data_IF_731897926402
#
_entry.id   IF_731897926402
#
_cell.length_a   1.000
_cell.length_b   1.000
_cell.length_c   1.000
_cell.angle_alpha   90.00
_cell.angle_beta   90.00
_cell.angle_gamma   90.00
#
_symmetry.space_group_name_H-M   'P 1'
#
loop_
_entity.id
_entity.type
_entity.pdbx_description
1 polymer ?
#
# COMPACT_ATOMS: atom_id res chain seq x y z
N UNK A 1 1.24 7.00 13.45
CA UNK A 1 -0.18 7.14 13.34
C UNK A 1 -0.38 8.50 13.33
N UNK A 2 -0.33 8.80 11.90
CA UNK A 2 -0.85 9.80 11.88
C UNK A 2 -2.47 9.66 11.47
N UNK A 3 -2.69 11.47 11.36
CA UNK A 3 -4.65 11.41 10.41
C UNK A 3 -4.14 11.73 8.95
N UNK A 4 -3.96 10.86 8.41
CA UNK A 4 -3.77 11.17 6.70
C UNK A 4 -3.81 12.56 6.18
N UNK A 5 -3.06 13.41 6.72
CA UNK A 5 -2.92 14.79 5.81
C UNK A 5 -1.49 15.22 5.54
N UNK A 6 -1.27 16.26 4.84
CA UNK A 6 -0.12 16.94 4.33
C UNK A 6 1.02 17.15 5.09
N UNK A 7 0.29 16.96 6.42
CA UNK A 7 1.28 17.15 7.56
C UNK A 7 0.72 16.09 8.68
N UNK A 8 0.41 14.86 8.15
CA UNK A 8 0.23 13.90 9.12
C UNK A 8 1.26 13.42 10.18
N UNK A 9 2.69 13.44 10.10
CA UNK A 9 3.87 12.81 10.83
C UNK A 9 3.62 12.86 11.84
N UNK A 10 3.56 12.27 12.88
CA UNK A 10 3.40 12.16 14.27
C UNK A 10 4.38 12.50 15.03
N UNK A 11 5.40 13.55 14.53
CA UNK A 11 6.43 14.10 14.54
C UNK A 11 6.67 15.50 15.23
N UNK A 12 5.66 16.05 15.27
CA UNK A 12 5.54 17.39 16.38
C UNK A 12 5.63 16.76 17.74
N UNK A 13 6.56 17.04 18.40
CA UNK A 13 7.85 16.72 19.23
C UNK A 13 6.88 17.24 20.69
N UNK A 14 5.75 18.17 20.56
CA UNK A 14 5.26 19.05 21.75
C UNK A 14 3.65 18.90 21.76
N UNK A 15 3.01 17.61 20.86
CA UNK A 15 1.82 18.00 20.92
C UNK A 15 1.23 16.48 21.39
N UNK A 16 0.00 16.84 22.75
CA UNK A 16 -0.32 15.00 22.75
C UNK A 16 -1.87 15.11 22.17
N UNK A 17 -1.67 14.44 21.30
CA UNK A 17 -2.90 14.59 20.02
C UNK A 17 -3.27 13.28 20.55
N UNK A 18 -4.47 12.52 20.33
CA UNK A 18 -4.99 11.33 20.22
C UNK A 18 -5.12 10.56 18.93
N UNK A 19 -4.20 10.11 18.15
CA UNK A 19 -4.01 9.36 16.34
C UNK A 19 -5.22 7.92 17.20
N UNK A 20 -5.89 8.17 15.95
CA UNK A 20 -6.69 6.80 16.20
C UNK A 20 -6.65 6.29 15.32
N UNK A 21 -5.88 6.75 14.21
CA UNK A 21 -5.41 5.85 12.48
C UNK A 21 -6.10 4.70 12.35
N UNK A 22 -7.62 5.15 12.10
CA UNK A 22 -8.34 4.65 11.34
C UNK A 22 -8.26 4.09 9.91
N UNK A 23 -7.77 5.56 9.19
CA UNK A 23 -7.43 5.33 8.18
C UNK A 23 -5.85 5.13 7.65
N UNK A 24 -5.32 5.69 8.55
CA UNK A 24 -3.55 5.56 8.71
C UNK A 24 -3.23 5.07 9.65
N UNK A 25 -3.15 3.53 10.04
CA UNK A 25 -3.01 2.70 9.09
C UNK A 25 -4.00 1.43 8.91
N UNK A 26 -5.05 1.31 10.49
CA UNK A 26 -6.08 0.52 10.33
C UNK A 26 -6.91 0.28 9.02
N UNK A 27 -7.24 0.83 8.18
CA UNK A 27 -8.02 0.94 6.70
C UNK A 27 -7.05 -0.10 5.89
N UNK A 28 -5.75 0.04 6.06
CA UNK A 28 -5.13 -1.28 5.02
C UNK A 28 -4.69 -2.33 5.70
N UNK A 29 -4.68 -2.51 7.06
CA UNK A 29 -4.15 -3.71 7.79
C UNK A 29 -5.75 -4.23 7.79
N UNK A 30 -7.04 -3.73 7.91
CA UNK A 30 -8.39 -4.32 7.44
C UNK A 30 -8.87 -4.71 6.04
N UNK A 31 -8.09 -4.29 5.28
CA UNK A 31 -8.00 -4.81 3.22
C UNK A 31 -7.57 -5.77 3.66
N UNK A 32 -5.71 -5.99 4.04
CA UNK A 32 -5.53 -7.14 4.57
C UNK A 32 -5.83 -8.42 4.70
N UNK A 33 -6.38 -8.22 6.05
CA UNK A 33 -7.33 -9.13 6.46
C UNK A 33 -8.56 -9.97 5.57
N UNK A 34 -9.16 -9.02 4.97
CA UNK A 34 -10.61 -9.27 4.01
C UNK A 34 -9.96 -9.83 3.01
N UNK A 35 -8.37 -9.54 2.22
CA UNK A 35 -8.18 -10.20 0.96
C UNK A 35 -7.57 -11.61 1.25
N UNK A 36 -7.33 -11.63 2.66
CA UNK A 36 -7.03 -13.08 3.19
C UNK A 36 -7.89 -14.07 3.54
N UNK A 37 -8.96 -13.50 4.41
CA UNK A 37 -10.14 -14.41 4.21
C UNK A 37 -10.77 -14.73 3.22
N UNK A 38 -11.09 -14.04 2.09
CA UNK A 38 -11.71 -13.86 0.91
C UNK A 38 -10.51 -15.46 -0.28
N UNK A 39 -9.43 -15.35 0.20
CA UNK A 39 -8.35 -16.67 -0.34
C UNK A 39 -8.28 -17.47 0.18
N UNK A 40 -8.92 -17.71 1.48
CA UNK A 40 -8.34 -18.55 2.92
C UNK A 40 -10.02 -19.76 2.38
N UNK A 41 -11.09 -18.74 1.85
CA UNK A 41 -12.01 -19.24 1.48
C UNK A 41 -12.39 -19.80 0.06
N UNK A 42 -11.66 -19.41 -0.96
CA UNK A 42 -11.85 -19.54 -2.45
C UNK A 42 -11.21 -21.12 -2.21
N UNK A 43 -12.46 -21.67 -3.80
CA UNK A 43 -11.77 -22.78 -3.98
C UNK A 43 -10.84 -23.08 -5.25
N UNK A 44 -10.67 -22.03 -5.92
CA UNK A 44 -9.84 -21.94 -6.54
C UNK A 44 -8.43 -21.42 -5.92
N UNK A 45 -7.17 -22.11 -5.68
CA UNK A 45 -5.79 -21.90 -4.80
C UNK A 45 -5.09 -20.73 -6.37
N UNK A 46 -4.55 -19.94 -5.67
CA UNK A 46 -3.42 -19.17 -6.58
C UNK A 46 -2.08 -20.54 -6.34
N UNK A 47 -1.95 -19.91 -8.09
CA UNK A 47 -0.08 -20.65 -8.32
C UNK A 47 0.98 -20.41 -7.63
N UNK A 48 0.79 -19.12 -7.33
CA UNK A 48 2.08 -18.50 -5.95
C UNK A 48 1.80 -18.54 -4.89
N UNK A 49 2.77 -18.87 -3.97
CA UNK A 49 3.06 -18.33 -2.58
C UNK A 49 2.83 -16.76 -2.44
N UNK A 50 1.65 -16.64 -1.47
CA UNK A 50 1.36 -15.02 -0.81
C UNK A 50 1.49 -15.06 0.45
N UNK A 51 2.25 -13.55 0.92
CA UNK A 51 2.71 -13.42 1.97
C UNK A 51 1.82 -12.48 2.74
N UNK A 52 1.36 -12.59 3.54
CA UNK A 52 0.09 -11.36 3.93
C UNK A 52 1.06 -10.64 5.00
N UNK A 53 1.30 -9.41 5.23
CA UNK A 53 2.52 -8.43 6.01
C UNK A 53 1.45 -7.52 6.90
N UNK A 54 1.68 -6.99 7.51
CA UNK A 54 1.68 -5.70 8.90
C UNK A 54 2.70 -4.94 9.30
N UNK A 55 3.26 -4.33 8.60
CA UNK A 55 4.68 -3.92 9.29
C UNK A 55 4.31 -2.65 10.13
N UNK A 56 5.35 -3.21 11.02
CA UNK A 56 5.58 -1.82 11.96
C UNK A 56 6.27 -1.01 11.94
N UNK A 57 6.61 0.69 12.14
CA UNK A 57 7.43 1.25 12.34
C UNK A 57 7.90 2.64 10.78
N UNK A 58 6.71 1.87 10.18
CA UNK A 58 6.28 2.56 8.50
C UNK A 58 6.28 4.42 9.00
N UNK A 59 5.78 5.02 10.27
CA UNK A 59 6.03 6.32 10.44
C UNK A 59 7.54 6.97 11.14
N UNK A 60 8.17 5.87 11.45
CA UNK A 60 9.50 6.03 11.85
C UNK A 60 11.02 6.21 10.69
N UNK A 61 10.20 5.53 9.60
CA UNK A 61 10.66 5.72 8.21
C UNK A 61 11.25 4.69 7.80
N UNK A 62 9.82 3.90 7.47
CA UNK A 62 9.72 2.18 7.06
C UNK A 62 10.57 1.59 7.55
N UNK A 63 10.75 1.19 8.72
CA UNK A 63 11.84 0.59 9.52
C UNK A 63 11.42 -1.06 9.32
N UNK A 64 10.22 -1.35 9.51
CA UNK A 64 9.58 -2.67 9.20
C UNK A 64 9.52 -3.24 7.88
N UNK A 65 8.95 -2.77 6.64
CA UNK A 65 9.47 -2.58 5.21
C UNK A 65 11.19 -3.04 4.99
N UNK A 66 11.68 -2.02 5.29
CA UNK A 66 13.09 -1.90 5.52
C UNK A 66 13.86 -3.14 6.26
N UNK A 67 13.51 -3.36 7.40
CA UNK A 67 13.83 -5.12 8.21
C UNK A 67 13.49 -5.81 7.18
N UNK A 68 12.08 -5.71 6.28
CA UNK A 68 11.86 -7.59 5.83
C UNK A 68 12.64 -7.40 4.48
N UNK A 69 12.82 -6.27 3.78
CA UNK A 69 13.11 -6.45 2.12
C UNK A 69 15.34 -6.58 2.47
N UNK A 70 15.58 -6.62 3.59
CA UNK A 70 17.20 -6.67 4.04
C UNK A 70 17.48 -8.21 4.77
N UNK A 71 15.95 -8.64 5.36
CA UNK A 71 16.04 -10.28 5.80
C UNK A 71 15.13 -11.32 5.40
N UNK A 72 15.03 -11.57 4.20
CA UNK A 72 13.67 -12.31 3.35
C UNK A 72 13.59 -13.48 4.00
N UNK A 73 12.47 -14.17 4.02
CA UNK A 73 12.25 -15.50 4.52
C UNK A 73 12.29 -16.67 3.63
N UNK A 74 12.48 -15.46 2.32
CA UNK A 74 12.41 -16.78 1.28
C UNK A 74 13.76 -15.92 -0.15
N UNK A 75 14.08 -16.15 -1.16
CA UNK A 75 14.85 -15.72 -2.00
C UNK A 75 14.37 -14.70 -2.91
N UNK A 76 14.83 -13.70 -2.81
CA UNK A 76 14.32 -12.25 -3.24
C UNK A 76 14.04 -12.84 -4.94
N UNK A 77 14.26 -13.63 -5.17
CA UNK A 77 13.99 -13.42 -6.97
C UNK A 77 12.52 -13.97 -6.67
N UNK A 78 12.31 -14.68 -5.55
CA UNK A 78 11.04 -15.19 -5.49
C UNK A 78 9.65 -14.21 -5.84
N UNK A 79 10.12 -13.07 -5.07
CA UNK A 79 9.02 -12.36 -4.84
C UNK A 79 8.97 -11.45 -6.08
N UNK A 80 7.88 -11.64 -6.46
CA UNK A 80 7.00 -10.93 -8.14
C UNK A 80 6.48 -9.53 -8.05
N UNK A 81 5.87 -9.37 -6.69
CA UNK A 81 5.36 -8.40 -6.71
C UNK A 81 5.01 -7.90 -5.17
N UNK A 82 5.09 -6.77 -5.02
CA UNK A 82 4.20 -6.58 -3.70
C UNK A 82 3.19 -5.08 -4.05
N UNK A 83 2.09 -5.23 -3.43
CA UNK A 83 0.64 -4.63 -3.18
C UNK A 83 0.57 -4.22 -1.96
N UNK A 84 0.97 -2.74 -1.88
CA UNK A 84 0.83 -1.91 -0.51
C UNK A 84 -0.64 -1.12 -0.35
N UNK A 85 -1.44 -1.47 0.75
CA UNK A 85 -2.70 -0.51 1.18
C UNK A 85 -2.22 0.24 2.41
N UNK A 86 -2.23 1.62 2.10
CA UNK A 86 -2.30 2.31 3.10
C UNK A 86 -3.16 3.44 2.41
N UNK A 87 -4.27 4.63 3.56
CA UNK A 87 -5.29 5.29 3.39
C UNK A 87 -5.99 4.64 2.83
N UNK A 88 -6.89 3.51 2.64
CA UNK A 88 -7.48 2.90 1.94
C UNK A 88 -9.18 3.07 2.44
N UNK A 89 -9.71 3.30 3.92
CA UNK A 89 -10.46 3.56 4.50
C UNK A 89 -11.69 5.26 3.91
N UNK A 90 -11.23 5.70 3.15
CA UNK A 90 -11.83 7.16 2.78
C UNK A 90 -12.17 7.14 1.17
N UNK A 91 -12.73 6.92 0.92
CA UNK A 91 -13.33 6.90 -1.05
C UNK A 91 -13.94 8.44 -0.57
N UNK A 92 -13.43 9.24 -1.58
CA UNK A 92 -14.16 10.37 -2.26
C UNK A 92 -15.46 9.87 -2.71
N UNK A 93 -16.54 11.45 -3.48
CA UNK A 93 -17.18 11.25 -3.89
C UNK A 93 -17.21 10.62 -5.53
N UNK A 94 -16.06 10.70 -6.19
CA UNK A 94 -15.51 10.91 -7.57
C UNK A 94 -14.80 9.26 -7.22
N UNK A 95 -15.00 8.82 -6.29
CA UNK A 95 -14.11 7.21 -6.46
C UNK A 95 -12.90 6.86 -6.55
N UNK A 96 -11.99 7.87 -6.23
CA UNK A 96 -10.91 7.96 -6.62
C UNK A 96 -10.19 6.93 -5.94
N UNK A 97 -9.30 6.07 -6.68
CA UNK A 97 -8.01 5.41 -6.11
C UNK A 97 -7.15 5.45 -6.94
N UNK A 98 -6.32 5.79 -6.15
CA UNK A 98 -4.56 6.66 -6.46
C UNK A 98 -3.75 5.40 -6.69
N UNK A 99 -3.01 5.16 -7.59
CA UNK A 99 -2.34 4.13 -7.68
C UNK A 99 -0.65 4.71 -7.93
N UNK A 100 0.72 4.24 -7.41
CA UNK A 100 1.51 4.50 -7.58
C UNK A 100 2.56 3.28 -8.29
N UNK A 101 3.61 3.78 -8.38
CA UNK A 101 5.10 2.24 -8.52
C UNK A 101 4.89 2.04 -9.91
N UNK A 102 4.25 2.69 -10.87
CA UNK A 102 4.17 2.06 -12.75
C UNK A 102 5.79 1.80 -13.07
N UNK A 103 6.67 2.98 -12.98
CA UNK A 103 8.16 2.77 -13.24
C UNK A 103 8.73 1.24 -13.01
N UNK A 104 8.19 0.19 -11.95
CA UNK A 104 8.27 -0.76 -12.06
C UNK A 104 7.70 -2.17 -12.56
N UNK A 105 7.26 -1.68 -13.32
CA UNK A 105 6.38 -2.91 -14.06
C UNK A 105 6.81 -2.11 -15.98
N UNK A 106 6.91 -3.76 -16.88
CA UNK A 106 7.21 -3.25 -18.53
C UNK A 106 5.15 -2.49 -18.75
N UNK A 107 5.09 -1.12 -19.92
CA UNK A 107 3.96 -0.73 -19.88
C UNK A 107 3.08 -0.34 -18.23
N UNK A 108 3.92 -0.01 -17.26
CA UNK A 108 2.86 -0.21 -16.07
C UNK A 108 1.79 0.74 -16.20
N UNK A 109 1.89 1.79 -16.36
CA UNK A 109 1.00 2.88 -16.41
C UNK A 109 -0.92 2.18 -17.30
N UNK A 110 -0.25 1.30 -18.55
CA UNK A 110 -1.27 0.76 -19.19
C UNK A 110 -1.56 -0.28 -18.27
N UNK A 111 -0.78 -0.86 -17.64
CA UNK A 111 -1.27 -1.96 -16.81
C UNK A 111 -2.05 -2.10 -15.71
N UNK A 112 -1.34 -0.67 -15.37
CA UNK A 112 -2.51 0.01 -14.12
C UNK A 112 -4.06 0.63 -14.56
N UNK A 113 -3.81 0.78 -15.14
CA UNK A 113 -5.50 1.57 -15.86
C UNK A 113 -5.87 0.08 -16.14
N UNK A 114 -5.39 -0.87 -17.01
CA UNK A 114 -6.24 -2.37 -16.75
C UNK A 114 -6.99 -2.95 -15.75
N UNK A 115 -6.32 -2.78 -14.62
CA UNK A 115 -7.00 -3.26 -13.67
C UNK A 115 -8.16 -3.00 -13.30
N UNK A 116 -8.98 -1.90 -12.98
CA UNK A 116 -10.01 -1.49 -12.34
C UNK A 116 -10.64 -1.17 -13.55
N UNK A 117 -10.61 -1.66 -14.68
CA UNK A 117 -11.69 -1.80 -15.77
C UNK A 117 -12.82 -1.94 -15.32
N UNK A 118 -12.98 -3.25 -14.80
CA UNK A 118 -14.59 -3.59 -13.69
C UNK A 118 -14.67 -3.46 -13.10
N UNK A 119 -14.31 -2.22 -12.69
CA UNK A 119 -14.70 -1.80 -10.43
C UNK A 119 -15.48 -0.42 -11.23
N UNK A 120 -15.61 -0.24 -10.18
CA UNK A 120 -17.12 1.15 -9.76
C UNK A 120 -16.02 1.75 -9.47
N UNK A 121 -14.43 1.94 -9.46
CA UNK A 121 -13.50 2.94 -8.83
C UNK A 121 -12.86 4.20 -10.26
N UNK A 122 -12.85 4.71 -9.88
CA UNK A 122 -12.15 5.67 -10.64
C UNK A 122 -10.58 5.99 -10.70
N UNK A 123 -9.34 5.15 -11.11
CA UNK A 123 -8.40 5.08 -11.15
C UNK A 123 -7.56 6.08 -11.48
N UNK A 124 -6.49 6.72 -10.98
CA UNK A 124 -6.01 7.66 -10.95
C UNK A 124 -4.33 6.94 -10.56
N UNK A 125 -3.58 7.12 -11.89
CA UNK A 125 -2.40 6.52 -12.19
C UNK A 125 -1.50 7.49 -12.33
N UNK A 126 -0.64 7.34 -11.20
CA UNK A 126 0.34 8.43 -10.71
C UNK A 126 2.01 7.43 -11.96
N UNK A 127 2.32 8.20 -12.84
CA UNK A 127 3.20 7.54 -14.00
C UNK A 127 4.59 8.00 -13.03
N UNK A 128 4.80 8.93 -12.58
CA UNK A 128 6.53 9.50 -11.77
C UNK A 128 6.08 9.35 -10.51
N UNK A 129 5.21 9.16 -9.94
CA UNK A 129 5.28 8.83 -8.24
C UNK A 129 5.29 7.36 -8.01
N UNK A 130 6.65 7.24 -6.98
CA UNK A 130 6.13 6.00 -6.36
C UNK A 130 5.17 5.86 -4.96
N UNK A 131 5.03 6.99 -4.48
CA UNK A 131 4.66 7.46 -3.52
C UNK A 131 5.67 7.05 -1.74
N UNK A 132 4.98 7.52 -0.57
CA UNK A 132 5.53 7.71 0.10
C UNK A 132 5.85 6.49 1.59
N UNK A 133 5.01 5.28 0.97
CA UNK A 133 4.62 4.08 1.97
C UNK A 133 5.20 2.88 1.99
N UNK A 134 5.32 1.44 2.64
CA UNK A 134 6.26 0.31 2.50
C UNK A 134 6.73 0.28 1.74
N UNK A 135 5.95 -0.16 0.14
CA UNK A 135 6.27 -0.47 -1.37
C UNK A 135 7.27 -0.02 -1.44
N UNK A 136 7.65 1.22 -1.00
CA UNK A 136 8.97 2.11 -1.52
C UNK A 136 10.27 1.03 -1.18
N UNK A 137 10.19 0.66 0.24
CA UNK A 137 11.13 -0.23 0.51
C UNK A 137 11.48 -1.61 -0.63
N UNK A 138 10.61 -1.88 -1.10
CA UNK A 138 10.43 -2.88 -2.25
C UNK A 138 10.70 -2.28 -3.73
N UNK A 139 10.34 -1.17 -4.08
CA UNK A 139 10.84 -0.29 -4.96
C UNK A 139 12.45 -0.22 -5.12
N UNK A 140 12.93 0.05 -4.66
CA UNK A 140 14.64 0.26 -3.87
C UNK A 140 15.13 -0.93 -4.16
N UNK A 141 14.80 -1.83 -4.34
CA UNK A 141 14.99 -3.31 -4.15
C UNK A 141 14.53 -4.06 -5.87
N UNK A 142 14.56 -2.76 -6.28
CA UNK A 142 13.79 -3.39 -8.12
C UNK A 142 12.47 -4.58 -7.76
N UNK A 143 12.02 -4.86 -7.01
CA UNK A 143 10.92 -5.49 -6.86
C UNK A 143 9.98 -4.72 -7.40
N UNK A 144 8.93 -5.07 -8.39
CA UNK A 144 7.51 -4.70 -9.03
C UNK A 144 6.50 -4.35 -7.84
N UNK A 145 5.90 -3.34 -7.69
CA UNK A 145 5.08 -2.24 -6.28
C UNK A 145 4.24 -1.51 -6.75
N UNK A 146 3.11 -2.05 -6.44
CA UNK A 146 1.67 -0.73 -6.45
C UNK A 146 1.37 -0.55 -5.27
N UNK A 147 1.72 0.84 -4.95
CA UNK A 147 1.11 1.67 -3.70
C UNK A 147 -0.50 1.98 -3.71
N UNK A 148 -1.59 1.64 -3.52
CA UNK A 148 -2.82 1.77 -3.22
C UNK A 148 -3.42 3.00 -1.75
N UNK A 149 -3.88 4.24 -2.47
CA UNK A 149 -4.56 4.78 -1.20
C UNK A 149 -5.64 5.82 -2.06
N UNK A 150 -6.73 6.23 -0.98
CA UNK A 150 -7.60 7.19 -1.35
C UNK A 150 -7.58 8.66 -1.26
N UNK A 151 -6.45 9.20 -1.40
CA UNK A 151 -5.85 10.27 -1.63
C UNK A 151 -5.29 10.64 0.20
N UNK A 152 -5.33 11.65 0.18
CA UNK A 152 -4.80 13.15 1.05
C UNK A 152 -6.51 13.75 1.52
N UNK A 153 -6.57 13.72 2.78
CA UNK A 153 -7.90 14.34 3.43
C UNK A 153 -7.72 15.40 3.58
N UNK A 154 -8.89 16.54 4.02
CA UNK A 154 -8.64 17.49 4.20
C UNK A 154 -8.43 17.26 6.13
N UNK A 155 -8.34 18.42 6.83
CA UNK A 155 -9.28 18.03 8.33
C UNK A 155 -10.54 18.81 8.75
#
# INVERSE_FOLDING_TARGET
>A
MGLGGKVSGSQKKDTIVIHNGADDNTSGVAGVLSILEEISNSVIKPKRSIIFIAFSGEEQGLLGSKYFVNHWPVSIDAVKVMLNMDMIGRLNSAKNLYMGGTGTFPDGVELMNKLGINSELNLIVHADEVGGSDHVSFYKKEISCIGFHTGVHPK
#
